data_IF_098354305146
#
_entry.id   IF_098354305146
#
_cell.length_a   1.000
_cell.length_b   1.000
_cell.length_c   1.000
_cell.angle_alpha   90.00
_cell.angle_beta   90.00
_cell.angle_gamma   90.00
#
_symmetry.space_group_name_H-M   'P 1'
#
loop_
_entity.id
_entity.type
_entity.pdbx_description
1 polymer ?
#
# COMPACT_ATOMS: atom_id res chain seq x y z
N UNK A 1 32.08 4.04 35.82
CA UNK A 1 31.31 5.54 35.37
C UNK A 1 30.31 4.90 34.69
N UNK A 2 29.43 5.35 35.08
CA UNK A 2 27.48 5.35 34.60
C UNK A 2 27.39 4.78 33.46
N UNK A 3 26.69 3.92 32.97
CA UNK A 3 26.08 3.48 31.48
C UNK A 3 24.78 5.07 31.45
N UNK A 4 24.80 5.70 30.05
CA UNK A 4 23.94 6.40 29.84
C UNK A 4 23.19 5.58 28.37
N UNK A 5 22.12 4.92 29.13
CA UNK A 5 21.39 4.25 28.50
C UNK A 5 20.01 5.70 27.55
N UNK A 6 20.88 6.87 26.59
CA UNK A 6 19.64 7.18 26.17
C UNK A 6 18.77 6.28 25.47
N UNK A 7 17.37 5.95 25.86
CA UNK A 7 16.50 5.24 25.25
C UNK A 7 15.83 6.74 24.85
N UNK A 8 16.13 6.88 23.87
CA UNK A 8 15.56 8.25 23.23
C UNK A 8 14.08 7.64 22.26
N UNK A 9 13.42 7.51 23.27
CA UNK A 9 11.50 6.85 22.60
C UNK A 9 10.84 8.12 22.31
N UNK A 10 11.75 9.03 21.80
CA UNK A 10 10.73 10.04 20.59
C UNK A 10 10.02 9.01 19.54
N UNK A 11 8.21 9.42 20.01
CA UNK A 11 7.55 9.11 19.35
C UNK A 11 7.49 8.99 17.73
N UNK A 12 8.53 8.94 17.05
CA UNK A 12 8.76 8.92 15.12
C UNK A 12 7.55 8.15 14.91
N UNK A 13 6.47 8.60 14.62
CA UNK A 13 5.60 7.74 13.79
C UNK A 13 6.22 7.25 12.37
N UNK A 14 6.87 5.98 12.22
CA UNK A 14 7.71 5.82 11.45
C UNK A 14 6.89 5.96 10.03
N UNK A 15 7.10 6.57 9.38
CA UNK A 15 6.86 6.10 8.02
C UNK A 15 7.48 6.12 7.20
N UNK A 16 6.81 5.01 6.28
CA UNK A 16 7.49 4.48 5.08
C UNK A 16 7.03 4.79 3.95
N UNK A 17 8.18 5.11 3.07
CA UNK A 17 7.95 5.85 1.52
C UNK A 17 7.80 4.95 0.22
N UNK A 18 6.89 4.69 -0.43
CA UNK A 18 6.89 4.05 -1.95
C UNK A 18 6.71 4.88 -2.73
N UNK A 19 7.84 4.39 -3.60
CA UNK A 19 8.05 5.20 -5.12
C UNK A 19 7.95 4.38 -6.46
N UNK A 20 6.77 4.74 -7.13
CA UNK A 20 6.16 4.23 -8.06
C UNK A 20 7.10 4.14 -9.33
N UNK A 21 8.00 3.35 -10.30
CA UNK A 21 8.94 3.58 -10.76
C UNK A 21 7.99 3.98 -12.34
N UNK A 22 7.01 3.31 -12.48
CA UNK A 22 6.21 4.01 -13.83
C UNK A 22 5.69 5.62 -13.80
N UNK A 23 5.73 5.77 -12.70
CA UNK A 23 4.84 7.29 -12.63
C UNK A 23 6.11 8.60 -11.73
N UNK A 24 7.12 7.85 -11.17
CA UNK A 24 7.70 8.59 -10.10
C UNK A 24 6.81 9.42 -9.21
N UNK A 25 5.43 8.96 -8.80
CA UNK A 25 5.02 9.39 -8.16
C UNK A 25 5.45 8.41 -6.60
N UNK A 26 5.08 9.45 -5.05
CA UNK A 26 5.34 8.63 -4.08
C UNK A 26 4.19 8.76 -3.11
N UNK A 27 3.95 8.01 -1.90
CA UNK A 27 3.15 7.26 -0.96
C UNK A 27 4.13 7.15 0.28
N UNK A 28 3.39 7.88 1.50
CA UNK A 28 3.96 7.75 2.81
C UNK A 28 2.98 7.00 3.58
N UNK A 29 3.65 5.82 3.72
CA UNK A 29 2.22 5.15 4.69
C UNK A 29 2.76 5.48 6.21
N UNK A 30 2.01 5.32 7.26
CA UNK A 30 2.36 4.79 8.55
C UNK A 30 2.23 3.27 8.59
N UNK A 31 2.28 2.68 9.62
CA UNK A 31 2.32 1.23 10.48
C UNK A 31 1.12 0.61 9.89
N UNK A 32 0.08 1.49 10.20
CA UNK A 32 -1.46 0.87 10.56
C UNK A 32 -1.81 0.72 9.00
N UNK A 33 -1.49 1.86 8.04
CA UNK A 33 -2.04 2.08 6.58
C UNK A 33 -0.88 0.81 5.81
N UNK A 34 0.80 0.36 6.55
CA UNK A 34 1.36 -0.80 5.70
C UNK A 34 0.60 -1.89 5.92
N UNK A 35 0.62 -2.18 7.50
CA UNK A 35 0.07 -2.86 7.76
C UNK A 35 -1.51 -3.51 7.04
N UNK A 36 -2.22 -3.09 6.24
CA UNK A 36 -3.08 -2.82 5.59
C UNK A 36 -2.96 -3.53 4.25
N UNK A 37 -2.25 -3.45 3.83
CA UNK A 37 -1.33 -3.94 2.40
C UNK A 37 -0.51 -4.91 2.53
N UNK A 38 -0.91 -6.43 2.30
CA UNK A 38 0.26 -7.72 2.94
C UNK A 38 1.45 -7.94 2.10
N UNK A 39 1.02 -7.27 0.73
CA UNK A 39 2.94 -6.93 -0.41
C UNK A 39 3.43 -6.16 -0.23
N UNK A 40 3.48 -4.96 0.62
CA UNK A 40 3.84 -3.65 1.23
C UNK A 40 4.59 -4.18 2.45
N UNK A 41 3.70 -4.79 3.62
CA UNK A 41 4.25 -5.29 4.84
C UNK A 41 5.27 -6.32 4.32
N UNK A 42 5.26 -7.23 3.56
CA UNK A 42 6.26 -8.02 3.16
C UNK A 42 7.36 -7.64 2.47
N UNK A 43 7.09 -6.35 1.65
CA UNK A 43 8.48 -5.43 1.16
C UNK A 43 9.49 -5.04 2.51
N UNK A 44 8.62 -4.53 3.62
CA UNK A 44 9.42 -3.94 4.25
C UNK A 44 10.22 -4.84 5.59
N UNK A 45 9.06 -6.05 5.58
CA UNK A 45 9.59 -7.21 6.50
C UNK A 45 11.39 -7.88 5.77
N UNK A 46 10.82 -8.09 4.44
CA UNK A 46 12.70 -8.45 3.47
C UNK A 46 12.85 -7.67 2.99
N UNK A 47 13.49 -6.74 3.75
CA UNK A 47 14.21 -5.23 3.36
C UNK A 47 15.79 -6.04 2.85
N UNK A 48 15.96 -7.13 3.26
CA UNK A 48 17.40 -7.50 2.24
C UNK A 48 16.82 -8.55 1.05
N UNK A 49 15.82 -8.90 1.12
CA UNK A 49 15.80 -9.76 -0.16
C UNK A 49 15.53 -8.57 -1.89
N UNK A 50 15.65 -9.28 -2.95
CA UNK A 50 15.68 -8.37 -4.11
C UNK A 50 14.69 -7.94 -4.54
N UNK A 51 13.46 -8.27 -4.09
CA UNK A 51 11.77 -7.70 -4.64
C UNK A 51 11.76 -6.41 -3.31
N UNK A 52 13.06 -6.09 -2.53
CA UNK A 52 12.74 -4.97 -1.80
C UNK A 52 13.93 -3.66 -2.00
N UNK A 53 13.72 -3.41 -3.04
CA UNK A 53 15.22 -2.71 -4.10
C UNK A 53 14.27 -0.90 -3.12
N UNK A 54 15.52 -0.42 -2.85
CA UNK A 54 15.30 1.03 -2.24
C UNK A 54 16.37 1.73 -3.33
N UNK A 55 15.75 3.23 -3.19
CA UNK A 55 16.52 4.38 -4.04
C UNK A 55 17.47 5.01 -2.71
N UNK A 56 18.37 5.56 -3.40
CA UNK A 56 19.13 6.56 -2.95
C UNK A 56 18.30 7.46 -1.24
N UNK A 57 17.17 7.41 -1.65
CA UNK A 57 16.50 8.56 -0.69
C UNK A 57 16.14 7.75 0.26
N UNK A 58 16.23 6.37 -0.10
CA UNK A 58 15.39 4.92 0.95
C UNK A 58 14.24 4.80 1.04
N UNK A 59 13.21 5.63 0.05
CA UNK A 59 12.10 5.21 -0.64
C UNK A 59 11.96 3.32 -1.46
N UNK A 60 11.18 2.68 -1.01
CA UNK A 60 11.06 1.32 -1.52
C UNK A 60 10.39 1.56 -2.58
N UNK A 61 10.91 0.60 -3.81
CA UNK A 61 10.32 1.03 -5.35
C UNK A 61 9.72 0.11 -5.87
N UNK A 62 8.33 0.32 -6.33
CA UNK A 62 7.37 -0.27 -6.48
C UNK A 62 7.29 -0.74 -8.17
N UNK A 63 7.27 -1.93 -7.98
CA UNK A 63 7.47 -2.80 -9.64
C UNK A 63 6.13 -2.23 -10.81
N UNK A 64 6.62 -2.94 -12.03
CA UNK A 64 5.67 -1.85 -13.25
C UNK A 64 4.82 -1.94 -12.94
N UNK A 65 3.84 -3.27 -12.47
CA UNK A 65 2.67 -3.56 -12.83
C UNK A 65 1.51 -2.84 -11.51
N UNK A 66 2.01 -2.67 -10.41
CA UNK A 66 1.19 -0.99 -9.60
C UNK A 66 1.20 0.34 -10.70
N UNK A 67 -0.16 0.18 -10.94
CA UNK A 67 -0.19 1.60 -11.32
C UNK A 67 -0.80 3.02 -10.33
N UNK A 68 -0.39 4.21 -10.38
CA UNK A 68 -0.47 4.69 -9.01
C UNK A 68 -1.58 5.22 -8.87
N UNK A 69 -2.68 5.56 -10.19
CA UNK A 69 -4.30 5.64 -10.06
C UNK A 69 -5.19 4.27 -9.30
N UNK A 70 -4.71 3.21 -9.80
CA UNK A 70 -5.37 1.66 -9.18
C UNK A 70 -4.85 1.67 -7.63
N UNK A 71 -4.00 1.99 -7.43
CA UNK A 71 -3.02 2.12 -5.93
C UNK A 71 -3.84 2.90 -5.19
N UNK A 72 -4.19 3.81 -5.48
CA UNK A 72 -4.45 5.68 -4.92
C UNK A 72 -6.20 5.39 -4.57
N UNK A 73 -6.74 4.77 -5.42
CA UNK A 73 -8.48 3.51 -5.07
C UNK A 73 -8.41 2.87 -4.17
N UNK A 74 -7.63 1.77 -4.48
CA UNK A 74 -7.62 1.25 -3.38
C UNK A 74 -7.11 1.35 -1.64
N UNK A 75 -5.70 2.12 -2.11
CA UNK A 75 -5.97 2.68 -0.34
C UNK A 75 -6.95 3.78 -0.42
N UNK A 76 -7.27 4.46 -0.99
CA UNK A 76 -8.87 4.97 -0.17
C UNK A 76 -9.73 3.85 0.29
N UNK A 77 -10.03 3.26 -0.27
CA UNK A 77 -11.30 2.07 -0.18
C UNK A 77 -10.69 1.03 1.21
N UNK A 78 -9.29 0.97 1.10
CA UNK A 78 -8.90 0.42 2.28
C UNK A 78 -8.93 1.15 3.82
N UNK A 79 -8.95 2.09 3.36
CA UNK A 79 -9.05 3.40 4.86
C UNK A 79 -10.29 3.90 4.88
N UNK A 80 -11.28 3.84 3.93
CA UNK A 80 -12.07 4.48 4.31
C UNK A 80 -13.16 2.98 4.78
N UNK A 81 -13.10 1.91 4.53
CA UNK A 81 -13.79 0.29 5.08
C UNK A 81 -15.03 0.27 4.19
N UNK A 82 -14.87 1.35 2.81
CA UNK A 82 -16.06 0.70 1.73
C UNK A 82 -15.67 0.43 0.47
N UNK A 83 -16.16 -0.71 0.20
CA UNK A 83 -15.45 -1.80 -1.20
C UNK A 83 -16.04 -0.58 -2.47
N UNK A 84 -17.03 0.11 -2.00
CA UNK A 84 -17.84 0.90 -3.20
C UNK A 84 -17.25 2.04 -3.67
N UNK A 85 -16.44 2.22 -2.74
CA UNK A 85 -15.99 3.89 -3.41
C UNK A 85 -14.57 3.45 -4.80
N UNK A 86 -14.02 2.17 -4.78
CA UNK A 86 -13.49 1.34 -5.80
C UNK A 86 -14.26 2.09 -7.13
N UNK A 87 -15.68 1.78 -7.22
CA UNK A 87 -15.78 1.63 -8.22
C UNK A 87 -16.66 3.00 -8.37
N UNK A 88 -16.98 3.71 -7.64
CA UNK A 88 -16.88 5.54 -7.95
C UNK A 88 -15.94 5.99 -7.95
N UNK A 89 -14.30 5.71 -7.71
CA UNK A 89 -13.63 6.84 -7.36
C UNK A 89 -12.43 6.35 -8.72
N UNK A 90 -12.84 4.95 -9.23
CA UNK A 90 -12.43 4.68 -11.05
C UNK A 90 -13.15 5.49 -12.19
N UNK A 91 -12.15 6.78 -12.78
CA UNK A 91 -12.47 6.88 -14.17
C UNK A 91 -13.51 6.24 -14.82
N UNK A 92 -14.48 6.53 -15.48
CA UNK A 92 -15.16 5.86 -16.36
C UNK A 92 -14.35 4.70 -17.57
N UNK A 93 -12.89 4.97 -17.54
CA UNK A 93 -12.27 4.57 -18.86
C UNK A 93 -11.31 3.53 -17.99
N UNK A 94 -11.02 3.44 -17.15
CA UNK A 94 -10.35 2.62 -16.13
C UNK A 94 -10.81 1.27 -16.30
N UNK A 95 -9.48 0.58 -16.34
CA UNK A 95 -9.57 -0.75 -16.70
C UNK A 95 -9.99 -1.58 -14.50
N UNK A 96 -11.82 -2.19 -14.98
CA UNK A 96 -12.36 -2.75 -13.90
C UNK A 96 -10.99 -4.35 -13.06
N UNK A 97 -10.88 -4.44 -13.80
CA UNK A 97 -10.53 -5.99 -14.26
C UNK A 97 -9.08 -5.62 -13.93
N UNK A 98 -8.09 -4.26 -14.47
CA UNK A 98 -6.86 -3.98 -13.85
C UNK A 98 -6.94 -3.91 -12.40
N UNK A 99 -7.37 -3.16 -11.75
CA UNK A 99 -7.87 -2.87 -10.44
C UNK A 99 -7.79 -4.36 -9.58
N UNK A 100 -8.58 -4.87 -9.88
CA UNK A 100 -8.95 -6.24 -9.28
C UNK A 100 -7.69 -7.18 -9.15
N UNK A 101 -7.34 -6.98 -10.60
CA UNK A 101 -6.14 -8.14 -10.62
C UNK A 101 -4.86 -7.59 -9.57
N UNK A 102 -4.58 -5.72 -9.51
CA UNK A 102 -3.87 -5.17 -8.42
C UNK A 102 -4.48 -5.63 -7.10
N UNK A 103 -5.46 -5.83 -7.11
CA UNK A 103 -6.59 -6.31 -5.60
C UNK A 103 -5.41 -7.58 -4.96
N UNK A 104 -5.96 -8.73 -5.79
CA UNK A 104 -5.44 -10.04 -5.56
C UNK A 104 -4.11 -9.90 -5.54
N UNK A 105 -2.99 -9.67 -6.57
CA UNK A 105 -1.49 -8.71 -6.55
C UNK A 105 -1.50 -7.92 -4.68
N UNK A 106 -1.85 -7.50 -4.23
CA UNK A 106 -1.49 -6.97 -3.21
C UNK A 106 -1.67 -7.70 -1.89
N UNK A 107 -2.50 -8.89 -2.35
CA UNK A 107 -2.45 -9.53 -1.11
C UNK A 107 -3.75 -9.06 -0.36
N UNK A 108 -4.74 -8.35 -0.43
CA UNK A 108 -5.75 -8.31 -0.05
C UNK A 108 -6.80 -8.85 0.13
N UNK A 109 -7.30 -9.19 1.53
CA UNK A 109 -8.91 -9.99 0.85
C UNK A 109 -9.66 -9.41 0.00
N UNK A 110 -10.48 -10.90 -0.40
CA UNK A 110 -12.05 -10.40 -1.27
C UNK A 110 -12.88 -9.54 -0.77
N UNK A 111 -13.13 -8.69 -1.60
CA UNK A 111 -14.17 -7.94 -0.54
C UNK A 111 -16.06 -8.83 -0.50
N UNK A 112 -16.28 -8.35 0.23
CA UNK A 112 -18.04 -9.11 0.32
C UNK A 112 -18.38 -7.53 -0.67
N UNK A 113 -18.42 -8.05 -1.88
CA UNK A 113 -19.52 -7.64 -2.96
C UNK A 113 -20.37 -7.95 -2.27
N UNK A 114 -21.69 -6.88 -2.15
CA UNK A 114 -22.86 -6.71 -1.90
C UNK A 114 -23.45 -7.55 -3.23
N UNK A 115 -22.73 -9.20 -3.34
CA UNK A 115 -23.85 -10.54 -3.87
C UNK A 115 -25.27 -9.90 -3.42
N UNK A 116 -26.36 -9.58 -4.42
CA UNK A 116 -27.42 -9.17 -4.14
C UNK A 116 -28.19 -10.10 -2.96
N UNK A 117 -28.38 -9.30 -2.03
CA UNK A 117 -29.22 -10.15 -0.70
C UNK A 117 -30.18 -10.51 -1.49
N UNK A 118 -30.52 -11.77 -2.23
CA UNK A 118 -31.89 -12.31 -2.86
C UNK A 118 -32.81 -12.12 -1.64
N UNK A 119 -33.96 -11.71 -2.35
CA UNK A 119 -34.82 -11.49 -2.09
C UNK A 119 -35.53 -12.47 -1.05
#
# INVERSE_FOLDING_TARGET
MTETLEINNENKKVMYAFRFTTSNKCIHLNQKQLDSIPYLSAIVAHKHDFLSTRNENGEYLLNSPIQYTWFMAVLHSIILGQSYTLFTELPERENILGTLQLFDYLGLNSFDLPLLKGK
#
